data_IF_944422598669
#
_entry.id   IF_944422598669
#
_cell.length_a   1.000
_cell.length_b   1.000
_cell.length_c   1.000
_cell.angle_alpha   90.00
_cell.angle_beta   90.00
_cell.angle_gamma   90.00
#
_symmetry.space_group_name_H-M   'P 1'
#
loop_
_entity.id
_entity.type
_entity.pdbx_description
1 polymer ?
#
# COMPACT_ATOMS: atom_id res chain seq x y z
N UNK A 1 -17.71 -13.01 18.12
CA UNK A 1 -16.43 -12.27 16.74
C UNK A 1 -15.16 -12.79 17.98
N UNK A 2 -14.22 -14.06 17.55
CA UNK A 2 -13.12 -14.23 18.30
C UNK A 2 -12.20 -12.88 18.37
N UNK A 3 -11.67 -12.61 19.67
CA UNK A 3 -10.45 -11.45 19.51
C UNK A 3 -9.63 -12.19 18.47
N UNK A 4 -8.45 -10.57 17.71
CA UNK A 4 -7.56 -11.38 17.25
C UNK A 4 -5.98 -11.42 18.48
N UNK A 5 -5.79 -12.54 18.31
CA UNK A 5 -4.40 -13.24 18.52
C UNK A 5 -3.18 -12.70 18.02
N UNK A 6 -2.20 -11.89 18.62
CA UNK A 6 -0.96 -12.16 17.62
C UNK A 6 -0.27 -13.16 17.58
N UNK A 7 -0.52 -14.25 17.78
CA UNK A 7 -0.04 -15.56 17.98
C UNK A 7 -0.87 -16.23 16.40
N UNK A 8 -1.45 -15.83 15.94
CA UNK A 8 -2.13 -16.14 14.79
C UNK A 8 -1.73 -16.05 13.22
N UNK A 9 -1.10 -14.56 13.88
CA UNK A 9 -0.07 -13.72 12.67
C UNK A 9 1.35 -14.29 12.68
N UNK A 10 2.12 -15.02 13.80
CA UNK A 10 3.25 -15.30 13.77
C UNK A 10 3.88 -16.08 12.70
N UNK A 11 2.97 -17.16 12.12
CA UNK A 11 3.21 -17.58 10.51
C UNK A 11 3.61 -16.41 9.53
N UNK A 12 2.33 -15.26 9.28
CA UNK A 12 2.21 -14.48 8.27
C UNK A 12 3.39 -13.70 8.10
N UNK A 13 3.58 -13.24 9.76
CA UNK A 13 5.23 -12.59 9.74
C UNK A 13 6.14 -12.71 9.69
N UNK A 14 6.79 -13.84 9.97
CA UNK A 14 7.65 -14.65 9.70
C UNK A 14 7.55 -14.70 7.80
N UNK A 15 7.06 -15.26 7.38
CA UNK A 15 6.85 -15.40 5.74
C UNK A 15 7.40 -13.86 5.10
N UNK A 16 6.24 -13.14 5.48
CA UNK A 16 6.19 -11.59 5.31
C UNK A 16 7.66 -11.44 4.97
N UNK A 17 8.24 -11.53 6.20
CA UNK A 17 9.72 -10.69 6.80
C UNK A 17 10.77 -10.70 5.85
N UNK A 18 10.35 -12.20 5.55
CA UNK A 18 11.81 -13.33 4.96
C UNK A 18 11.61 -12.71 3.65
N UNK A 19 10.34 -12.25 2.74
CA UNK A 19 9.92 -11.96 1.84
C UNK A 19 10.46 -10.69 1.13
N UNK A 20 10.64 -9.41 2.40
CA UNK A 20 11.49 -8.30 2.49
C UNK A 20 12.79 -8.17 2.73
N UNK A 21 12.96 -9.27 3.16
CA UNK A 21 14.59 -9.35 3.22
C UNK A 21 15.39 -10.26 1.84
N UNK A 22 14.51 -11.14 1.56
CA UNK A 22 14.79 -11.55 0.03
C UNK A 22 15.85 -10.93 -0.81
N UNK A 23 15.37 -9.50 -1.27
CA UNK A 23 15.86 -9.00 -1.98
C UNK A 23 17.45 -8.66 -1.74
N UNK A 24 17.54 -8.28 -0.21
CA UNK A 24 18.60 -7.91 0.44
C UNK A 24 19.82 -9.16 -0.25
N UNK A 25 19.16 -10.37 0.04
CA UNK A 25 19.90 -11.92 -0.70
C UNK A 25 20.79 -11.68 -1.92
N UNK A 26 19.35 -10.98 -2.56
CA UNK A 26 19.62 -10.82 -3.75
C UNK A 26 20.74 -9.75 -4.20
N UNK A 27 20.33 -8.58 -3.73
CA UNK A 27 21.27 -7.81 -4.03
C UNK A 27 23.26 -7.80 -3.46
N UNK A 28 23.28 -9.02 -2.28
CA UNK A 28 24.47 -9.37 -2.19
C UNK A 28 25.09 -10.22 -3.43
N UNK A 29 24.26 -10.78 -3.63
CA UNK A 29 25.02 -12.20 -5.14
C UNK A 29 25.20 -11.18 -5.99
N UNK A 30 24.41 -10.19 -6.49
CA UNK A 30 24.39 -9.31 -7.24
C UNK A 30 25.68 -8.09 -6.93
N UNK A 31 25.99 -7.99 -5.86
CA UNK A 31 26.77 -6.51 -5.34
C UNK A 31 27.98 -6.33 -6.53
N UNK A 32 28.62 -7.24 -7.30
CA UNK A 32 30.20 -6.77 -8.03
C UNK A 32 29.24 -6.55 -8.80
N UNK A 33 28.22 -6.75 -9.76
CA UNK A 33 27.03 -6.41 -10.95
C UNK A 33 26.27 -4.97 -10.98
N UNK A 34 26.04 -4.79 -9.68
CA UNK A 34 25.43 -3.68 -9.42
C UNK A 34 26.21 -1.99 -9.08
N UNK A 35 26.01 -0.93 -9.81
CA UNK A 35 26.79 0.27 -9.89
C UNK A 35 26.66 0.71 -8.40
N UNK A 36 27.52 1.89 -8.24
CA UNK A 36 27.65 2.16 -6.96
C UNK A 36 26.87 3.08 -6.37
N UNK A 37 25.91 3.36 -7.32
CA UNK A 37 24.91 4.73 -7.32
C UNK A 37 23.22 3.75 -7.98
N UNK A 38 22.50 3.81 -7.54
CA UNK A 38 21.03 2.71 -7.97
C UNK A 38 20.11 3.61 -8.07
N UNK A 39 19.44 4.16 -9.11
CA UNK A 39 18.19 5.09 -9.39
C UNK A 39 16.62 4.65 -8.70
N UNK A 40 16.21 5.17 -7.93
CA UNK A 40 14.98 4.41 -6.98
C UNK A 40 14.41 5.35 -7.33
N UNK A 41 14.34 6.98 -7.57
CA UNK A 41 13.30 7.46 -7.77
C UNK A 41 13.37 7.84 -9.20
N UNK A 42 11.69 7.50 -10.04
CA UNK A 42 11.49 7.77 -11.35
C UNK A 42 10.27 9.16 -12.01
N UNK A 43 10.87 10.00 -12.81
CA UNK A 43 9.67 11.21 -13.14
C UNK A 43 8.23 10.16 -14.06
N UNK A 44 7.39 10.67 -13.66
CA UNK A 44 6.45 10.82 -14.87
C UNK A 44 6.91 9.83 -16.51
N UNK A 45 7.61 10.66 -16.57
CA UNK A 45 8.61 10.25 -18.00
C UNK A 45 9.58 9.23 -18.19
N UNK A 46 8.80 8.15 -16.90
CA UNK A 46 10.17 7.20 -16.79
C UNK A 46 11.58 7.15 -16.57
N UNK A 47 12.06 8.30 -16.79
CA UNK A 47 13.43 8.64 -16.14
C UNK A 47 13.95 8.60 -14.86
N UNK A 48 15.03 8.57 -14.82
CA UNK A 48 15.65 8.41 -12.90
C UNK A 48 15.80 9.97 -12.82
N UNK A 49 15.48 10.25 -12.00
CA UNK A 49 15.81 11.30 -11.08
C UNK A 49 15.84 11.93 -9.74
N UNK A 50 16.00 10.57 -8.88
CA UNK A 50 16.68 10.41 -7.60
C UNK A 50 17.67 8.82 -7.49
N UNK A 51 18.73 8.84 -6.83
CA UNK A 51 19.82 8.44 -6.65
C UNK A 51 19.91 7.69 -5.28
N UNK A 52 20.31 6.34 -4.86
CA UNK A 52 20.99 5.88 -3.69
C UNK A 52 22.12 5.55 -3.41
N UNK A 53 23.09 5.21 -3.08
CA UNK A 53 24.18 4.67 -2.69
C UNK A 53 23.61 2.52 -2.73
N UNK A 54 24.69 1.83 -3.19
CA UNK A 54 24.36 0.55 -3.13
C UNK A 54 23.70 -0.08 -1.72
N UNK A 55 24.85 0.12 -0.96
CA UNK A 55 24.76 0.04 0.85
C UNK A 55 23.16 0.38 0.54
N UNK A 56 22.70 1.18 0.85
CA UNK A 56 21.75 2.17 0.73
C UNK A 56 20.28 0.96 0.46
N UNK A 57 20.42 0.74 -0.10
CA UNK A 57 19.35 0.20 -1.79
C UNK A 57 19.46 -1.09 -1.45
N UNK A 58 20.66 -1.87 -1.13
CA UNK A 58 20.34 -3.40 -0.46
C UNK A 58 20.25 -3.32 0.71
N UNK A 59 20.75 -2.59 1.52
CA UNK A 59 20.53 -2.86 3.02
C UNK A 59 19.24 -1.95 3.61
N UNK A 60 19.17 -0.95 3.74
CA UNK A 60 18.42 0.27 3.79
C UNK A 60 17.26 0.10 3.66
N UNK A 61 16.55 0.03 2.24
CA UNK A 61 15.46 0.03 2.17
C UNK A 61 14.89 -1.10 2.49
N UNK A 62 14.95 -2.26 2.26
CA UNK A 62 14.72 -3.63 2.63
C UNK A 62 14.42 -3.87 4.71
N UNK A 63 15.68 -3.11 5.11
CA UNK A 63 14.93 -3.06 6.33
C UNK A 63 13.89 -1.79 7.05
N UNK A 64 13.97 -1.00 6.10
CA UNK A 64 13.01 -0.14 6.04
C UNK A 64 11.65 -0.59 5.96
N UNK A 65 11.69 -1.22 5.12
CA UNK A 65 10.20 -1.98 4.84
C UNK A 65 9.95 -2.98 5.82
N UNK A 66 10.71 -3.58 6.27
CA UNK A 66 10.45 -4.46 7.78
C UNK A 66 10.46 -3.87 8.46
N UNK A 67 10.88 -2.60 8.94
CA UNK A 67 10.26 -1.83 10.25
C UNK A 67 8.73 -1.19 10.26
N UNK A 68 8.70 -0.52 8.75
CA UNK A 68 7.76 -0.53 8.66
C UNK A 68 6.51 -1.65 8.29
N UNK A 69 6.36 -2.79 8.24
CA UNK A 69 5.86 -3.68 8.32
C UNK A 69 5.54 -4.29 10.12
N UNK A 70 6.52 -4.31 10.20
CA UNK A 70 6.21 -4.66 11.86
C UNK A 70 5.76 -3.43 12.58
N UNK A 71 6.08 -2.36 12.44
CA UNK A 71 5.12 -1.05 13.05
C UNK A 71 3.79 -1.11 12.45
N UNK A 72 3.46 -1.43 11.59
CA UNK A 72 2.29 -1.52 10.64
C UNK A 72 0.98 -2.45 11.85
N UNK A 73 1.89 -3.79 11.86
CA UNK A 73 1.90 -4.79 12.41
C UNK A 73 1.43 -4.85 14.16
N UNK A 74 2.42 -3.85 14.60
CA UNK A 74 2.04 -3.87 16.29
C UNK A 74 1.18 -2.49 16.42
N UNK A 75 0.96 -1.70 15.53
CA UNK A 75 -0.15 -0.62 15.70
C UNK A 75 -1.39 -1.04 15.93
N UNK A 76 -1.60 -2.22 14.64
CA UNK A 76 -2.64 -2.73 14.19
C UNK A 76 -3.67 -4.09 15.08
N UNK A 77 -2.20 -4.25 15.70
CA UNK A 77 -2.56 -5.42 16.80
C UNK A 77 -3.03 -5.11 18.15
N UNK A 78 -2.76 -3.80 18.43
CA UNK A 78 -2.52 -2.98 19.44
C UNK A 78 -3.78 -1.97 19.35
N UNK A 79 -4.58 -2.10 18.53
CA UNK A 79 -5.60 -0.82 18.27
C UNK A 79 -6.97 -1.42 19.31
N UNK A 80 -7.30 -0.50 20.33
CA UNK A 80 -8.49 -0.28 21.04
C UNK A 80 -9.61 -1.05 20.75
N UNK A 81 -10.37 -1.11 19.25
CA UNK A 81 -11.32 -1.40 18.82
C UNK A 81 -10.51 -2.65 17.64
N UNK A 82 -9.56 -3.33 18.18
CA UNK A 82 -9.23 -4.26 17.00
C UNK A 82 -9.89 -5.40 17.33
N UNK A 83 -11.01 -5.67 17.80
CA UNK A 83 -12.14 -6.55 17.63
C UNK A 83 -13.05 -6.72 16.54
N UNK A 84 -12.59 -4.93 15.87
CA UNK A 84 -13.68 -4.45 14.88
C UNK A 84 -12.39 -4.83 13.36
N UNK A 85 -11.49 -5.60 14.01
CA UNK A 85 -10.40 -5.99 12.35
C UNK A 85 -10.57 -7.18 11.91
N UNK A 86 -10.66 -7.17 10.40
CA UNK A 86 -11.84 -8.52 10.18
C UNK A 86 -9.96 -9.36 9.82
N UNK A 87 -9.86 -10.20 10.39
CA UNK A 87 -8.99 -11.51 9.83
C UNK A 87 -8.36 -11.29 8.48
N UNK A 88 -9.38 -11.67 7.95
CA UNK A 88 -8.93 -11.39 6.03
C UNK A 88 -8.39 -10.48 5.61
N UNK A 89 -8.58 -8.95 6.04
CA UNK A 89 -8.57 -7.74 5.82
C UNK A 89 -7.10 -7.57 6.27
N UNK A 90 -7.22 -7.76 7.48
CA UNK A 90 -5.43 -7.62 8.05
C UNK A 90 -4.76 -8.26 7.51
N UNK A 91 -4.75 -9.68 7.16
CA UNK A 91 -3.92 -10.27 6.50
C UNK A 91 -3.85 -10.20 5.23
N UNK A 92 -4.35 -9.75 4.70
CA UNK A 92 -4.19 -9.07 3.26
C UNK A 92 -3.76 -7.37 3.56
N UNK A 93 -4.21 -6.77 4.26
CA UNK A 93 -2.97 -5.32 4.46
C UNK A 93 -1.61 -6.11 4.70
N UNK A 94 -1.21 -7.12 5.50
CA UNK A 94 0.11 -7.72 6.19
C UNK A 94 1.06 -8.41 4.75
N UNK A 95 0.38 -8.51 3.87
CA UNK A 95 0.96 -9.25 2.53
C UNK A 95 1.27 -7.98 1.43
N UNK A 96 0.70 -6.35 1.62
CA UNK A 96 0.93 -5.50 0.55
C UNK A 96 2.11 -4.92 0.32
N UNK A 97 2.92 -4.37 2.10
CA UNK A 97 4.37 -4.00 1.91
C UNK A 97 5.48 -5.49 1.42
N UNK A 98 5.48 -6.45 1.84
CA UNK A 98 6.58 -7.70 1.08
C UNK A 98 5.70 -7.58 -0.54
N UNK A 99 4.80 -7.64 -0.96
CA UNK A 99 4.35 -7.84 -2.53
C UNK A 99 5.23 -6.50 -3.19
N UNK A 100 4.91 -5.27 -2.35
CA UNK A 100 5.44 -3.97 -3.54
C UNK A 100 6.47 -3.75 -3.11
N UNK A 101 7.47 -4.02 -2.27
CA UNK A 101 9.00 -4.48 -1.75
C UNK A 101 9.61 -5.28 -2.85
N UNK A 102 9.00 -6.65 -2.93
CA UNK A 102 9.88 -7.36 -3.81
C UNK A 102 9.20 -7.06 -4.76
N UNK A 103 8.58 -6.80 -5.81
CA UNK A 103 8.20 -5.94 -7.43
C UNK A 103 9.43 -4.75 -7.35
N UNK A 104 9.41 -3.68 -6.31
CA UNK A 104 9.90 -2.54 -6.44
C UNK A 104 11.55 -3.13 -6.61
N UNK A 105 11.70 -3.58 -5.75
CA UNK A 105 13.48 -3.90 -5.17
C UNK A 105 13.70 -4.73 -6.76
N UNK A 106 13.24 -5.35 -7.14
CA UNK A 106 13.35 -6.31 -8.66
C UNK A 106 13.58 -5.59 -9.31
N UNK A 107 12.79 -4.49 -9.53
CA UNK A 107 12.68 -4.00 -10.78
C UNK A 107 13.27 -2.83 -10.78
N UNK A 108 13.93 -2.63 -9.60
CA UNK A 108 15.37 -1.60 -8.89
C UNK A 108 16.61 -2.47 -9.63
N UNK A 109 16.69 -3.33 -9.25
CA UNK A 109 17.95 -4.26 -9.67
C UNK A 109 18.00 -4.75 -11.35
N UNK A 110 16.78 -5.06 -11.96
CA UNK A 110 17.04 -5.26 -13.31
C UNK A 110 17.39 -3.99 -13.79
N UNK A 111 16.78 -2.36 -13.20
CA UNK A 111 17.53 -1.69 -14.04
C UNK A 111 18.77 -1.54 -13.71
N UNK A 112 18.95 -1.23 -12.68
CA UNK A 112 20.35 -1.13 -12.12
C UNK A 112 21.68 -2.51 -12.99
N UNK A 113 20.73 -3.54 -13.61
CA UNK A 113 21.67 -4.36 -14.49
C UNK A 113 21.58 -3.92 -16.15
N UNK A 114 20.59 -3.12 -16.53
CA UNK A 114 20.94 -2.69 -17.82
C UNK A 114 19.53 -3.33 -18.82
N UNK A 115 18.41 -3.77 -18.02
CA UNK A 115 17.41 -4.27 -17.86
C UNK A 115 16.35 -3.21 -18.39
N UNK A 116 15.55 -3.01 -19.29
CA UNK A 116 14.78 -1.47 -19.55
C UNK A 116 13.48 -2.11 -18.81
N UNK A 117 13.16 -1.58 -18.06
CA UNK A 117 11.86 -1.84 -17.21
C UNK A 117 10.86 -0.36 -17.22
N UNK A 118 9.49 -0.53 -17.86
CA UNK A 118 8.57 0.49 -17.31
C UNK A 118 8.09 0.59 -15.96
N UNK A 119 8.60 1.73 -15.67
CA UNK A 119 7.85 1.71 -13.87
C UNK A 119 6.77 2.38 -13.93
N UNK A 120 6.58 3.16 -14.48
CA UNK A 120 5.11 3.62 -15.28
C UNK A 120 4.38 3.04 -14.93
N UNK A 121 3.99 2.20 -15.77
CA UNK A 121 3.49 0.65 -16.03
C UNK A 121 3.67 -0.42 -14.96
N UNK A 122 4.61 -0.56 -14.14
CA UNK A 122 4.58 -1.53 -12.80
C UNK A 122 3.82 -0.53 -11.99
N UNK A 123 4.13 0.74 -11.77
CA UNK A 123 3.39 1.13 -10.57
C UNK A 123 1.93 1.65 -10.70
N UNK A 124 1.61 1.86 -11.56
CA UNK A 124 -0.01 1.87 -12.40
C UNK A 124 -0.65 0.69 -12.02
N UNK A 125 -0.12 -0.77 -12.24
CA UNK A 125 -0.78 -1.75 -11.95
C UNK A 125 -0.67 -2.58 -10.60
N UNK A 126 0.50 -1.98 -9.83
CA UNK A 126 0.62 -2.29 -8.08
C UNK A 126 -0.70 -1.11 -7.30
N UNK A 127 -0.67 0.42 -7.86
CA UNK A 127 -1.80 1.05 -7.09
C UNK A 127 -2.88 0.25 -7.68
N UNK A 128 -2.98 0.23 -9.05
CA UNK A 128 -4.41 -0.68 -9.17
C UNK A 128 -5.03 -2.15 -8.45
N UNK A 129 -3.85 -3.20 -8.81
CA UNK A 129 -4.26 -4.12 -7.67
C UNK A 129 -4.67 -3.70 -6.41
N UNK A 130 -3.43 -2.61 -5.29
CA UNK A 130 -3.99 -2.67 -4.48
C UNK A 130 -5.21 -1.66 -4.05
N UNK A 131 -5.69 -0.43 -4.85
CA UNK A 131 -6.79 -0.19 -4.97
C UNK A 131 -7.98 -1.02 -4.88
N UNK A 132 -8.40 -1.94 -5.81
CA UNK A 132 -9.14 -2.65 -5.89
C UNK A 132 -9.42 -3.68 -4.65
N UNK A 133 -7.78 -4.38 -4.26
CA UNK A 133 -8.11 -4.75 -3.03
C UNK A 133 -8.35 -4.42 -1.99
N UNK A 134 -7.65 -2.82 -1.55
CA UNK A 134 -8.50 -2.26 -0.49
C UNK A 134 -10.14 -1.96 -1.16
N UNK A 135 -10.74 -1.46 -1.81
CA UNK A 135 -11.93 -1.43 -2.08
C UNK A 135 -12.48 -2.44 -1.72
N UNK A 136 -12.63 -3.51 -2.27
CA UNK A 136 -12.97 -4.98 -1.65
C UNK A 136 -13.44 -5.42 -0.32
N UNK A 137 -12.72 -5.01 0.31
CA UNK A 137 -12.67 -5.08 1.67
C UNK A 137 -13.26 -3.56 2.14
N UNK A 138 -13.39 -2.70 1.94
CA UNK A 138 -13.67 -1.28 2.41
C UNK A 138 -14.40 -1.18 3.49
N UNK A 139 -15.98 -1.37 2.30
CA UNK A 139 -17.42 -1.36 2.78
C UNK A 139 -17.54 -3.06 4.10
N UNK A 140 -16.84 -4.01 4.65
CA UNK A 140 -16.24 -4.89 5.54
C UNK A 140 -15.83 -4.58 6.67
N UNK A 141 -15.32 -3.02 6.88
CA UNK A 141 -14.22 -2.79 7.53
C UNK A 141 -15.31 -1.87 9.23
N UNK A 142 -15.09 -2.44 9.67
CA UNK A 142 -15.89 -1.92 10.82
C UNK A 142 -14.85 -0.80 11.41
N UNK A 143 -15.96 0.16 12.70
CA UNK A 143 -15.14 1.35 13.12
C UNK A 143 -13.72 0.81 13.77
N UNK A 144 -12.66 1.31 13.90
CA UNK A 144 -11.56 1.48 13.99
C UNK A 144 -10.69 2.42 14.34
N UNK A 145 -9.44 2.54 15.10
CA UNK A 145 -8.39 3.38 15.00
C UNK A 145 -7.53 3.52 13.73
N UNK A 146 -6.92 2.25 13.41
CA UNK A 146 -6.11 1.83 12.66
C UNK A 146 -6.29 1.59 10.94
N UNK A 147 -7.10 0.88 10.88
CA UNK A 147 -7.56 0.92 9.45
C UNK A 147 -8.75 1.47 8.24
N UNK A 148 -8.85 1.94 7.30
CA UNK A 148 -10.01 3.00 6.79
C UNK A 148 -9.94 4.15 6.91
N UNK A 149 -10.97 4.93 6.14
CA UNK A 149 -11.22 6.34 6.13
C UNK A 149 -11.30 6.93 7.37
N UNK A 150 -10.35 7.35 8.44
CA UNK A 150 -10.50 8.39 9.94
C UNK A 150 -10.21 9.08 9.86
N UNK A 151 -11.48 9.99 9.66
CA UNK A 151 -11.78 11.61 9.89
C UNK A 151 -12.60 12.06 11.06
N UNK A 152 -12.30 12.38 11.98
CA UNK A 152 -13.01 12.84 12.96
C UNK A 152 -14.93 12.68 12.77
N UNK A 153 -15.40 13.01 11.40
CA UNK A 153 -16.78 12.34 11.23
C UNK A 153 -17.20 11.12 11.04
N UNK A 154 -16.21 10.33 10.79
CA UNK A 154 -16.17 8.92 11.01
C UNK A 154 -15.63 7.96 11.54
N UNK A 155 -15.20 8.79 12.14
CA UNK A 155 -14.57 8.39 13.98
C UNK A 155 -15.72 8.79 15.53
N UNK A 156 -16.61 9.52 14.87
CA UNK A 156 -17.79 10.10 15.80
C UNK A 156 -18.91 8.94 15.77
N UNK A 157 -19.32 8.37 14.80
CA UNK A 157 -20.08 8.22 14.26
C UNK A 157 -20.00 6.27 13.11
N UNK A 158 -20.55 5.68 14.20
CA UNK A 158 -20.98 4.06 13.33
C UNK A 158 -21.63 3.88 11.95
N UNK A 159 -22.65 4.89 11.77
CA UNK A 159 -23.64 5.41 10.85
C UNK A 159 -22.86 6.19 9.48
N UNK A 160 -21.91 6.90 9.96
CA UNK A 160 -20.99 7.91 8.95
C UNK A 160 -19.70 6.97 8.30
N UNK A 161 -19.14 6.40 9.38
CA UNK A 161 -18.42 5.27 9.39
C UNK A 161 -18.66 4.75 8.42
N UNK A 162 -19.85 3.99 8.53
CA UNK A 162 -20.36 2.57 7.46
C UNK A 162 -21.16 3.23 6.15
N UNK A 163 -21.58 4.08 5.85
CA UNK A 163 -22.00 4.94 4.93
C UNK A 163 -20.67 5.28 3.66
N UNK A 164 -19.80 5.94 4.22
CA UNK A 164 -18.51 6.42 4.10
C UNK A 164 -17.53 5.32 3.67
N UNK A 165 -17.74 4.65 4.17
CA UNK A 165 -16.66 3.02 4.06
C UNK A 165 -17.58 2.60 2.81
N UNK A 166 -18.62 2.31 2.55
CA UNK A 166 -19.44 1.68 1.37
C UNK A 166 -19.38 2.26 0.27
N UNK A 167 -19.68 3.65 0.39
CA UNK A 167 -19.44 4.52 -0.85
C UNK A 167 -17.86 4.35 -1.58
N UNK A 168 -16.47 4.56 -0.42
CA UNK A 168 -15.59 4.84 -0.65
C UNK A 168 -15.01 3.40 -1.29
N UNK A 169 -16.15 2.26 -0.74
CA UNK A 169 -15.44 1.05 -1.86
C UNK A 169 -15.28 0.60 -3.08
N UNK A 170 -16.96 1.26 -3.71
CA UNK A 170 -16.74 1.48 -4.95
C UNK A 170 -15.98 2.39 -5.75
N UNK A 171 -15.64 3.99 -5.25
CA UNK A 171 -14.36 4.60 -5.46
C UNK A 171 -13.49 3.88 -5.46
N UNK A 172 -13.05 3.39 -4.74
CA UNK A 172 -11.45 2.66 -4.63
C UNK A 172 -11.32 1.40 -5.93
N UNK A 173 -12.54 0.78 -5.84
CA UNK A 173 -12.55 -0.43 -6.62
C UNK A 173 -12.72 0.56 -8.42
N UNK A 174 -13.21 1.58 -8.90
CA UNK A 174 -13.52 2.09 -9.78
C UNK A 174 -11.90 3.07 -10.04
N UNK A 175 -11.32 3.35 -8.98
CA UNK A 175 -9.76 4.17 -9.11
C UNK A 175 -9.21 3.11 -9.54
N UNK A 176 -9.63 1.63 -8.91
CA UNK A 176 -8.27 0.80 -9.05
C UNK A 176 -8.19 0.36 -10.64
N UNK A 177 -9.08 -0.12 -10.78
CA UNK A 177 -9.30 -0.63 -12.16
C UNK A 177 -8.79 0.78 -13.48
N UNK A 178 -9.37 2.24 -13.35
CA UNK A 178 -8.71 2.83 -13.93
C UNK A 178 -7.57 3.09 -13.86
N UNK A 179 -6.03 3.26 -12.42
CA UNK A 179 -4.91 3.15 -12.88
C UNK A 179 -4.59 1.59 -13.35
N UNK A 180 -5.04 0.51 -13.84
CA UNK A 180 -4.83 -0.66 -14.00
C UNK A 180 -4.95 -0.12 -15.90
N UNK A 181 -6.05 0.06 -16.44
CA UNK A 181 -6.16 1.12 -17.69
C UNK A 181 -4.87 1.96 -17.94
N UNK A 182 -4.48 3.05 -16.75
CA UNK A 182 -3.91 4.03 -17.25
C UNK A 182 -2.49 3.43 -17.63
N UNK A 183 -2.23 1.96 -16.62
CA UNK A 183 -1.06 1.74 -16.77
C UNK A 183 -0.40 1.30 -18.53
N UNK A 184 -1.49 1.48 -19.74
CA UNK A 184 -0.91 1.22 -20.73
C UNK A 184 -0.66 2.86 -21.49
N UNK A 185 -1.58 3.63 -20.98
CA UNK A 185 -1.61 5.06 -21.61
C UNK A 185 -0.63 5.79 -20.74
N UNK A 186 -0.13 5.98 -19.75
CA UNK A 186 0.25 6.39 -19.08
C UNK A 186 0.57 8.38 -18.62
N UNK A 187 -1.04 8.66 -18.57
CA UNK A 187 -1.64 9.79 -18.49
C UNK A 187 -1.33 10.17 -17.11
N UNK A 188 -0.33 11.32 -16.80
CA UNK A 188 -0.11 11.57 -15.46
C UNK A 188 -1.44 12.58 -14.87
N UNK A 189 -2.27 12.92 -15.65
CA UNK A 189 -3.54 13.89 -15.15
C UNK A 189 -4.56 12.88 -14.83
N UNK A 190 -4.50 11.49 -14.91
CA UNK A 190 -5.32 10.41 -14.60
C UNK A 190 -5.08 9.81 -13.05
N UNK A 191 -3.64 9.72 -13.05
CA UNK A 191 -3.08 9.60 -11.82
C UNK A 191 -3.23 10.81 -10.60
N UNK A 192 -3.44 11.51 -10.60
CA UNK A 192 -3.83 12.65 -10.17
C UNK A 192 -5.40 12.67 -9.57
N UNK A 193 -6.01 12.99 -10.78
CA UNK A 193 -7.16 12.98 -10.70
C UNK A 193 -7.90 11.87 -10.03
N UNK A 194 -7.52 10.64 -10.26
CA UNK A 194 -8.37 9.55 -9.60
C UNK A 194 -7.83 9.65 -8.17
N UNK A 195 -6.38 9.83 -7.91
CA UNK A 195 -5.88 9.95 -6.22
C UNK A 195 -6.63 11.33 -5.67
N UNK A 196 -7.11 12.55 -6.48
CA UNK A 196 -7.94 13.03 -5.23
C UNK A 196 -9.63 13.08 -5.37
N UNK A 197 -10.06 12.41 -6.54
CA UNK A 197 -11.20 11.77 -5.88
C UNK A 197 -11.40 10.65 -4.70
N UNK A 198 -10.52 10.10 -4.44
CA UNK A 198 -10.23 8.89 -3.76
C UNK A 198 -10.08 9.65 -2.67
N UNK A 199 -9.54 10.44 -2.42
CA UNK A 199 -9.24 10.97 -1.22
C UNK A 199 -10.60 11.88 -0.70
N UNK A 200 -11.02 13.15 -1.65
CA UNK A 200 -11.38 14.19 -1.22
C UNK A 200 -13.17 13.81 -1.49
N UNK A 201 -13.58 13.06 -2.00
CA UNK A 201 -14.87 12.55 -2.50
C UNK A 201 -15.13 11.78 -0.76
N UNK A 202 -14.36 10.44 -0.33
CA UNK A 202 -14.96 10.59 0.89
C UNK A 202 -15.24 11.76 2.30
N UNK A 203 -14.07 12.28 1.93
CA UNK A 203 -13.76 13.45 3.29
C UNK A 203 -15.29 14.52 3.03
N UNK A 204 -15.50 14.92 1.62
CA UNK A 204 -17.03 15.37 1.84
C UNK A 204 -17.92 15.01 1.77
N UNK A 205 -18.05 13.20 1.49
CA UNK A 205 -19.70 12.62 1.62
C UNK A 205 -19.48 12.62 3.40
N UNK A 206 -18.45 12.19 3.80
CA UNK A 206 -18.84 12.04 5.18
C UNK A 206 -18.75 13.72 6.54
N UNK A 207 -18.28 14.86 5.71
CA UNK A 207 -18.71 15.77 6.01
C UNK A 207 -19.80 16.07 5.70
N UNK A 208 -20.70 15.96 4.97
CA UNK A 208 -22.51 16.03 4.51
C UNK A 208 -23.10 15.41 5.72
N UNK A 209 -23.03 13.99 5.49
CA UNK A 209 -23.64 12.81 6.60
C UNK A 209 -23.55 13.98 7.82
N UNK A 210 -22.59 14.02 8.40
CA UNK A 210 -22.43 14.53 9.43
C UNK A 210 -23.20 16.26 9.88
N UNK A 211 -23.06 16.41 8.77
CA UNK A 211 -24.00 18.04 8.74
C UNK A 211 -25.60 17.84 8.50
N UNK A 212 -26.16 16.46 7.97
CA UNK A 212 -27.13 15.74 8.51
C UNK A 212 -27.20 14.86 9.75
N UNK A 213 -26.52 15.20 10.88
CA UNK A 213 -26.49 14.40 11.77
C UNK A 213 -26.45 13.09 11.64
N UNK A 214 -25.97 12.26 11.15
CA UNK A 214 -25.63 10.92 10.99
C UNK A 214 -24.08 10.73 11.32
#
# INVERSE_FOLDING_TARGET
MKMMKKSEYKGIMIITSIMILLPMIIGVVLWDKLPSEIATHFGTDNQANGWSSKPMTVFGMPLLMLALQWFCFLITSNDPKKRNINKKMFTFVLWLVPIISLITMMSTYAMALGYSIDIGMIVNFLMGIVFIGIGNYMHKIKQNYTVGIKIPWTLSSEANWNKTHRMSSWLFIIGGILFCINGFFKMTEVLFVVIILIVVVPMVYSFVLYKKGI
#
